data_IF_273482060272
#
_entry.id   IF_273482060272
#
_cell.length_a   1.000
_cell.length_b   1.000
_cell.length_c   1.000
_cell.angle_alpha   90.00
_cell.angle_beta   90.00
_cell.angle_gamma   90.00
#
_symmetry.space_group_name_H-M   'P 1'
#
loop_
_entity.id
_entity.type
_entity.pdbx_description
1 polymer ?
#
# COMPACT_ATOMS: atom_id res chain seq x y z
N UNK A 1 43.61 -26.63 -11.34
CA UNK A 1 42.92 -25.29 -10.59
C UNK A 1 43.39 -24.69 -9.38
N UNK A 2 43.85 -23.97 -9.15
CA UNK A 2 44.89 -23.16 -7.92
C UNK A 2 43.73 -23.04 -6.84
N UNK A 3 44.29 -23.18 -5.77
CA UNK A 3 42.96 -23.30 -4.31
C UNK A 3 42.47 -21.54 -4.61
N UNK A 4 43.28 -20.66 -4.83
CA UNK A 4 42.89 -19.30 -5.02
C UNK A 4 42.08 -19.01 -5.88
N UNK A 5 41.61 -19.76 -6.77
CA UNK A 5 40.95 -19.55 -7.78
C UNK A 5 39.06 -19.98 -7.79
N UNK A 6 39.07 -21.23 -7.15
CA UNK A 6 37.85 -21.91 -6.05
C UNK A 6 37.65 -20.66 -5.13
N UNK A 7 38.86 -20.19 -4.12
CA UNK A 7 37.83 -19.56 -3.18
C UNK A 7 37.50 -18.16 -3.73
N UNK A 8 37.94 -17.68 -4.90
CA UNK A 8 37.49 -16.68 -5.32
C UNK A 8 35.82 -16.92 -6.27
N UNK A 9 35.73 -17.95 -6.74
CA UNK A 9 34.35 -18.16 -7.00
C UNK A 9 33.43 -18.48 -6.02
N UNK A 10 33.85 -19.19 -5.08
CA UNK A 10 32.88 -19.20 -3.65
C UNK A 10 32.43 -17.40 -3.16
N UNK A 11 33.83 -16.74 -3.08
CA UNK A 11 33.17 -15.38 -2.83
C UNK A 11 32.42 -14.44 -3.47
N UNK A 12 32.42 -14.82 -4.98
CA UNK A 12 31.61 -14.13 -5.99
C UNK A 12 29.84 -14.88 -6.03
N UNK A 13 30.18 -16.44 -5.44
CA UNK A 13 28.83 -17.11 -5.49
C UNK A 13 28.04 -16.31 -4.21
N UNK A 14 28.51 -16.29 -2.93
CA UNK A 14 28.11 -15.84 -2.04
C UNK A 14 27.69 -14.08 -1.84
N UNK A 15 28.63 -13.46 -3.24
CA UNK A 15 27.96 -11.79 -3.49
C UNK A 15 26.79 -11.79 -4.12
N UNK A 16 26.54 -12.70 -4.99
CA UNK A 16 25.52 -13.10 -5.68
C UNK A 16 24.17 -13.86 -5.11
N UNK A 17 24.18 -14.43 -4.54
CA UNK A 17 23.50 -14.60 -3.59
C UNK A 17 22.78 -13.81 -2.19
N UNK A 18 23.85 -12.80 -1.82
CA UNK A 18 23.28 -11.83 -1.09
C UNK A 18 22.33 -10.53 -1.83
N UNK A 19 22.89 -10.51 -2.80
CA UNK A 19 22.40 -9.34 -3.73
C UNK A 19 20.82 -10.36 -3.95
N UNK A 20 20.96 -11.24 -4.67
CA UNK A 20 19.24 -11.95 -4.82
C UNK A 20 18.74 -11.94 -3.74
N UNK A 21 18.89 -11.91 -2.87
CA UNK A 21 18.16 -12.20 -1.19
C UNK A 21 17.87 -11.26 -1.04
N UNK A 22 18.56 -9.71 -1.33
CA UNK A 22 17.48 -8.57 -1.04
C UNK A 22 16.60 -7.49 -2.45
N UNK A 23 16.84 -8.25 -3.27
CA UNK A 23 15.98 -8.07 -4.29
C UNK A 23 15.00 -8.10 -4.10
N UNK A 24 14.11 -9.28 -3.07
CA UNK A 24 12.49 -9.58 -2.93
C UNK A 24 12.16 -8.68 -2.18
N UNK A 25 12.73 -7.57 -1.41
CA UNK A 25 12.04 -6.84 -0.34
C UNK A 25 11.54 -5.38 -0.89
N UNK A 26 11.59 -5.03 -2.02
CA UNK A 26 11.33 -3.66 -2.40
C UNK A 26 9.87 -3.94 -2.48
N UNK A 27 9.08 -3.30 -1.88
CA UNK A 27 7.30 -3.40 -2.34
C UNK A 27 7.33 -2.57 -3.83
N UNK A 28 6.22 -3.16 -4.54
CA UNK A 28 6.10 -2.67 -5.74
C UNK A 28 4.88 -2.10 -5.91
N UNK A 29 4.78 -1.10 -7.22
CA UNK A 29 3.80 -0.31 -7.59
C UNK A 29 2.78 -0.94 -8.47
N UNK A 30 1.51 -1.74 -7.89
CA UNK A 30 0.50 -2.51 -8.29
C UNK A 30 -0.60 -2.14 -8.49
N UNK A 31 -1.80 -2.64 -9.24
CA UNK A 31 -3.08 -2.21 -9.65
C UNK A 31 -3.76 -3.29 -8.75
N UNK A 32 -5.07 -3.42 -8.31
CA UNK A 32 -6.30 -4.47 -7.73
C UNK A 32 -5.96 -5.69 -8.36
N UNK A 33 -5.63 -5.85 -9.60
CA UNK A 33 -5.92 -7.38 -10.54
C UNK A 33 -4.49 -7.99 -10.15
N UNK A 34 -3.38 -7.72 -9.93
CA UNK A 34 -1.93 -7.85 -10.18
C UNK A 34 -1.92 -8.16 -8.20
N UNK A 35 -2.68 -7.59 -7.61
CA UNK A 35 -2.34 -7.18 -5.92
C UNK A 35 -2.85 -8.85 -5.74
N UNK A 36 -4.37 -9.29 -6.30
CA UNK A 36 -4.90 -10.45 -6.34
C UNK A 36 -4.31 -11.43 -7.61
N UNK A 37 -3.42 -11.60 -8.16
CA UNK A 37 -2.64 -12.57 -8.61
C UNK A 37 -1.55 -12.83 -7.45
N UNK A 38 -0.72 -12.00 -7.21
CA UNK A 38 0.07 -11.97 -6.05
C UNK A 38 -0.19 -12.63 -5.26
N UNK A 39 -1.03 -12.44 -4.73
CA UNK A 39 -1.82 -13.36 -3.57
C UNK A 39 -2.34 -14.62 -3.45
N UNK A 40 -3.06 -15.06 -4.82
CA UNK A 40 -3.11 -16.36 -4.98
C UNK A 40 -1.75 -17.06 -5.39
N UNK A 41 -0.78 -16.38 -5.40
CA UNK A 41 0.75 -17.22 -5.44
C UNK A 41 1.28 -17.20 -4.18
N UNK A 42 0.45 -16.86 -3.14
CA UNK A 42 0.64 -17.15 -1.82
C UNK A 42 1.65 -16.11 -1.03
N UNK A 43 1.99 -14.71 -2.36
CA UNK A 43 2.76 -13.83 -1.89
C UNK A 43 2.35 -12.94 -0.81
N UNK A 44 2.93 -12.62 0.32
CA UNK A 44 2.28 -11.58 1.31
C UNK A 44 2.71 -10.20 1.62
N UNK A 45 3.35 -9.55 0.57
CA UNK A 45 4.55 -8.70 0.43
C UNK A 45 3.82 -7.53 0.13
N UNK A 46 3.70 -6.49 1.26
CA UNK A 46 3.30 -5.17 1.28
C UNK A 46 3.47 -4.56 -0.27
N UNK A 47 2.52 -3.99 -0.68
CA UNK A 47 2.47 -3.69 -2.20
C UNK A 47 1.64 -2.50 -2.23
N UNK A 48 1.87 -1.19 -3.39
CA UNK A 48 1.84 0.02 -3.32
C UNK A 48 0.25 0.15 -4.63
N UNK A 49 -0.76 0.70 -3.93
CA UNK A 49 -1.85 0.73 -5.06
C UNK A 49 -2.33 2.04 -4.97
N UNK A 50 -2.38 2.70 -6.34
CA UNK A 50 -2.93 4.08 -5.89
C UNK A 50 -3.64 4.14 -6.53
N UNK A 51 -4.89 5.03 -5.94
CA UNK A 51 -6.54 5.28 -6.83
C UNK A 51 -7.04 6.26 -5.98
N UNK A 52 -8.29 6.31 -6.23
CA UNK A 52 -9.14 7.59 -5.66
C UNK A 52 -10.08 6.68 -5.27
N UNK A 53 -10.95 7.11 -4.23
CA UNK A 53 -12.02 7.18 -3.64
C UNK A 53 -13.17 7.31 -4.50
N UNK A 54 -14.19 6.95 -4.65
CA UNK A 54 -15.45 7.57 -5.39
C UNK A 54 -16.42 8.46 -4.75
N UNK A 55 -16.47 9.42 -5.54
CA UNK A 55 -17.07 11.08 -5.02
C UNK A 55 -18.61 10.81 -5.40
N UNK A 56 -19.14 11.39 -5.18
CA UNK A 56 -20.63 11.90 -5.54
C UNK A 56 -21.00 13.09 -6.24
N UNK A 57 -21.75 13.83 -6.92
CA UNK A 57 -21.59 15.09 -7.57
C UNK A 57 -21.52 16.17 -6.89
N UNK A 58 -21.68 16.02 -5.33
CA UNK A 58 -21.24 17.23 -4.29
C UNK A 58 -19.33 17.05 -4.25
N UNK A 59 -19.09 16.32 -4.13
CA UNK A 59 -17.20 15.71 -4.41
C UNK A 59 -17.43 15.43 -2.82
N UNK A 60 -18.42 15.04 -1.92
CA UNK A 60 -18.32 13.95 -0.96
C UNK A 60 -17.80 12.32 -1.17
N UNK A 61 -17.18 12.27 -0.27
CA UNK A 61 -16.80 10.43 -0.64
C UNK A 61 -17.59 9.81 -0.35
N UNK A 62 -17.76 8.67 -1.18
CA UNK A 62 -19.11 7.52 -0.69
C UNK A 62 -18.39 6.46 -0.48
N UNK A 63 -18.96 5.12 -0.39
CA UNK A 63 -18.58 3.92 -0.29
C UNK A 63 -18.19 3.70 1.48
N UNK A 64 -18.31 4.35 1.93
CA UNK A 64 -17.03 4.09 3.21
C UNK A 64 -17.93 3.63 4.53
N UNK A 65 -17.33 3.17 4.99
CA UNK A 65 -17.65 1.97 6.57
C UNK A 65 -16.84 2.65 7.70
N UNK A 66 -17.18 3.68 8.68
CA UNK A 66 -16.86 4.07 9.98
C UNK A 66 -17.48 4.38 11.12
N UNK A 67 -17.45 4.01 11.82
CA UNK A 67 -18.38 3.44 12.81
C UNK A 67 -17.31 3.74 14.74
N UNK A 68 -17.16 4.72 15.03
CA UNK A 68 -16.26 5.16 15.83
C UNK A 68 -16.93 4.64 17.51
N UNK A 69 -18.33 4.32 17.29
CA UNK A 69 -18.70 4.65 18.60
C UNK A 69 -18.68 2.24 19.04
N UNK A 70 -18.57 1.97 17.42
CA UNK A 70 -18.79 0.31 17.76
C UNK A 70 -17.07 0.00 17.92
N UNK A 71 -16.02 0.08 16.29
CA UNK A 71 -15.00 0.28 16.63
C UNK A 71 -14.10 1.51 16.17
N UNK A 72 -13.67 2.36 16.95
CA UNK A 72 -12.60 3.13 16.37
C UNK A 72 -11.65 2.59 15.01
N UNK A 73 -11.36 1.51 15.77
CA UNK A 73 -10.03 1.30 14.95
C UNK A 73 -10.40 0.86 13.39
N UNK A 74 -11.67 0.39 13.02
CA UNK A 74 -12.12 0.07 11.62
C UNK A 74 -12.93 0.86 11.03
N UNK A 75 -11.62 0.92 10.30
CA UNK A 75 -11.97 2.39 9.03
C UNK A 75 -12.06 0.85 7.61
N UNK A 76 -13.29 1.14 6.75
CA UNK A 76 -13.79 0.09 5.70
C UNK A 76 -13.57 1.40 4.42
N UNK A 77 -13.27 1.40 3.31
CA UNK A 77 -13.51 2.31 2.14
C UNK A 77 -13.15 1.68 0.69
N UNK A 78 -14.13 1.64 -0.22
CA UNK A 78 -14.16 1.59 -1.49
C UNK A 78 -12.53 2.45 -2.33
N UNK A 79 -11.88 1.79 -3.00
CA UNK A 79 -10.77 2.74 -4.10
C UNK A 79 -10.71 2.01 -5.15
N UNK A 80 -10.82 2.86 -6.09
CA UNK A 80 -10.60 2.79 -7.77
C UNK A 80 -9.65 3.09 -7.89
N UNK A 81 -8.46 1.68 -8.39
CA UNK A 81 -7.24 1.96 -8.79
C UNK A 81 -7.13 2.88 -10.24
N UNK A 82 -6.05 3.24 -10.96
CA UNK A 82 -6.10 4.02 -11.74
C UNK A 82 -6.26 2.96 -13.79
N UNK A 83 -6.55 1.55 -13.30
CA UNK A 83 -7.33 0.55 -14.27
C UNK A 83 -8.98 0.69 -13.91
N UNK A 84 -9.42 1.47 -13.46
CA UNK A 84 -10.47 1.63 -13.09
C UNK A 84 -11.06 0.23 -12.56
N UNK A 85 -10.05 -0.45 -11.64
CA UNK A 85 -11.13 -1.25 -10.63
C UNK A 85 -11.15 -0.78 -9.38
N UNK A 86 -12.04 -1.65 -8.56
CA UNK A 86 -13.25 -1.08 -7.65
C UNK A 86 -12.60 -2.21 -6.61
N UNK A 87 -12.26 -2.12 -5.44
CA UNK A 87 -11.74 -3.20 -5.14
C UNK A 87 -12.21 -2.37 -3.03
N UNK A 88 -12.47 -3.07 -1.84
CA UNK A 88 -12.62 -2.87 -0.98
C UNK A 88 -11.82 -2.79 -0.11
N UNK A 89 -11.11 -2.10 0.38
CA UNK A 89 -9.99 -1.56 1.02
C UNK A 89 -10.41 -1.71 3.27
N UNK A 90 -9.61 -2.37 3.88
CA UNK A 90 -9.58 -2.60 4.94
C UNK A 90 -8.89 -1.51 6.15
N UNK A 91 -8.86 -0.69 6.43
CA UNK A 91 -7.83 -0.01 7.35
C UNK A 91 -8.10 -0.07 8.94
N UNK A 92 -7.63 -1.29 9.32
CA UNK A 92 -7.06 -1.12 11.14
C UNK A 92 -6.29 -0.15 11.54
N UNK A 93 -7.64 1.02 11.65
CA UNK A 93 -7.15 2.27 12.26
C UNK A 93 -7.87 3.40 12.44
N UNK A 94 -7.88 4.61 12.94
CA UNK A 94 -9.22 5.60 12.56
C UNK A 94 -9.08 6.26 11.30
N UNK A 95 -10.09 6.71 10.68
CA UNK A 95 -10.10 7.15 9.45
C UNK A 95 -9.47 8.43 9.78
N UNK A 96 -8.51 8.62 8.65
CA UNK A 96 -7.42 9.80 8.64
C UNK A 96 -8.47 11.28 8.15
N UNK A 97 -8.15 12.33 9.05
CA UNK A 97 -8.75 13.50 8.82
C UNK A 97 -8.77 14.02 8.06
N UNK A 98 -8.15 14.06 6.86
CA UNK A 98 -8.08 14.51 5.50
C UNK A 98 -7.96 13.70 4.38
N UNK A 99 -8.94 12.64 4.78
CA UNK A 99 -9.51 11.12 3.89
C UNK A 99 -10.15 11.98 2.99
N UNK A 100 -11.64 12.58 3.08
CA UNK A 100 -12.54 13.18 2.66
C UNK A 100 -11.75 14.03 1.35
N UNK A 101 -10.89 14.69 1.52
CA UNK A 101 -10.31 16.11 0.88
C UNK A 101 -9.11 15.33 0.12
N UNK A 102 -8.84 14.28 0.02
CA UNK A 102 -8.03 13.59 -0.66
C UNK A 102 -8.20 13.84 -1.87
N UNK A 103 -7.14 14.16 -3.12
CA UNK A 103 -7.26 14.05 -4.72
C UNK A 103 -7.06 12.54 -5.35
N UNK A 104 -5.65 12.22 -4.18
CA UNK A 104 -5.32 10.49 -4.59
C UNK A 104 -4.85 10.27 -3.16
N UNK A 105 -4.88 8.38 -2.91
CA UNK A 105 -4.56 7.56 -2.15
C UNK A 105 -3.75 6.81 -2.89
N UNK A 106 -2.87 6.66 -1.83
CA UNK A 106 -1.92 5.05 -1.55
C UNK A 106 -1.93 4.82 -0.98
N UNK A 107 -2.59 3.16 -1.24
CA UNK A 107 -2.66 2.53 0.27
C UNK A 107 -1.83 1.68 -0.24
N UNK A 108 -1.47 0.93 1.19
CA UNK A 108 -0.19 0.04 1.34
C UNK A 108 -0.33 -1.06 1.70
N UNK A 109 -0.28 -2.32 1.25
CA UNK A 109 -1.10 -3.56 2.39
C UNK A 109 -1.10 -4.66 0.98
N UNK A 110 -1.92 -5.68 1.68
CA UNK A 110 -1.59 -6.90 0.76
C UNK A 110 -3.55 -7.17 0.54
N UNK A 111 -3.68 -8.29 -0.74
CA UNK A 111 -4.96 -8.60 -0.96
C UNK A 111 -4.97 -9.84 0.34
N UNK A 112 -6.20 -9.88 1.52
CA UNK A 112 -6.50 -10.49 1.95
C UNK A 112 -8.06 -11.31 1.89
N UNK A 113 -7.99 -12.46 0.82
CA UNK A 113 -9.17 -12.90 0.59
C UNK A 113 -10.27 -12.42 -0.11
N UNK A 114 -11.00 -11.55 0.30
CA UNK A 114 -11.79 -10.45 -0.75
C UNK A 114 -11.79 -9.16 -0.88
N UNK A 115 -11.13 -8.61 0.19
CA UNK A 115 -10.53 -7.24 0.25
C UNK A 115 -9.24 -6.85 0.73
N UNK A 116 -8.68 -5.92 0.43
CA UNK A 116 -7.28 -5.20 0.51
C UNK A 116 -7.36 -4.99 1.85
N UNK A 117 -6.07 -5.92 2.62
CA UNK A 117 -6.06 -5.25 3.68
C UNK A 117 -5.02 -3.92 3.88
N UNK A 118 -5.02 -2.71 4.22
CA UNK A 118 -3.79 -2.22 4.15
C UNK A 118 -3.59 -1.78 5.84
N UNK A 119 -2.07 -1.71 5.63
CA UNK A 119 -1.15 -1.26 6.61
C UNK A 119 -0.92 0.08 6.62
N UNK A 120 -1.33 0.46 5.63
CA UNK A 120 -0.63 2.22 5.83
C UNK A 120 -1.50 3.18 4.68
N UNK A 121 -1.76 4.32 5.10
CA UNK A 121 -2.28 4.98 3.83
C UNK A 121 -1.60 6.69 3.53
N UNK A 122 -1.25 6.47 2.47
CA UNK A 122 -0.81 8.11 2.38
C UNK A 122 -1.71 9.00 1.56
N UNK A 123 -1.76 9.95 2.15
CA UNK A 123 -3.40 11.28 1.23
C UNK A 123 -2.02 12.36 0.77
N UNK A 124 -2.46 12.36 -0.62
CA UNK A 124 -2.25 13.40 -1.54
C UNK A 124 -3.43 14.86 -1.55
N UNK A 125 -2.80 15.31 -0.72
CA UNK A 125 -4.00 16.70 -1.02
C UNK A 125 -3.70 17.65 -2.18
N UNK A 126 -4.62 18.38 -3.02
CA UNK A 126 -4.85 19.42 -4.16
C UNK A 126 -3.84 20.29 -4.15
N UNK A 127 -2.90 20.64 -4.62
CA UNK A 127 -1.91 21.37 -4.24
C UNK A 127 -2.45 22.86 -5.12
N UNK A 128 -3.26 23.31 -4.70
CA UNK A 128 -3.91 25.09 -4.89
C UNK A 128 -2.91 26.05 -4.56
N UNK A 129 -2.26 26.08 -5.57
CA UNK A 129 -1.15 27.24 -5.25
C UNK A 129 -0.40 28.27 -4.06
N UNK A 130 0.80 27.33 -4.62
CA UNK A 130 1.77 28.24 -2.92
C UNK A 130 3.10 26.91 -3.52
N UNK A 131 4.30 27.37 -4.53
CA UNK A 131 5.37 26.82 -4.55
C UNK A 131 6.01 25.82 -4.39
N UNK A 132 5.06 24.70 -5.10
CA UNK A 132 5.73 23.30 -5.81
C UNK A 132 6.22 22.41 -5.06
N UNK A 133 5.35 22.55 -4.03
CA UNK A 133 5.56 20.36 -2.97
C UNK A 133 4.11 20.33 -3.38
N UNK A 134 4.13 19.51 -3.40
CA UNK A 134 3.39 18.43 -3.15
C UNK A 134 3.39 18.20 -1.43
N UNK A 135 2.18 18.48 -0.49
CA UNK A 135 2.32 17.80 0.38
C UNK A 135 1.91 16.65 0.73
N UNK A 136 2.34 15.25 1.21
CA UNK A 136 1.79 14.13 1.46
C UNK A 136 1.53 13.64 2.87
N UNK A 137 0.79 13.34 3.35
CA UNK A 137 0.86 12.96 5.12
C UNK A 137 0.49 11.65 4.66
N UNK A 138 1.26 10.83 5.80
CA UNK A 138 1.21 9.34 5.92
C UNK A 138 0.78 8.96 7.22
N UNK A 139 0.14 8.00 6.96
CA UNK A 139 -0.41 7.67 8.11
C UNK A 139 -0.42 5.79 8.16
N UNK A 140 0.27 5.36 9.52
CA UNK A 140 0.76 3.78 9.30
C UNK A 140 -0.30 3.08 10.67
N UNK A 141 -1.06 2.05 10.90
CA UNK A 141 -1.71 1.63 11.56
C UNK A 141 -0.62 1.21 12.92
N UNK A 142 -0.93 1.71 13.99
CA UNK A 142 -0.31 1.60 15.24
C UNK A 142 -0.54 0.09 16.00
N UNK A 143 0.30 -0.69 15.40
CA UNK A 143 0.64 -1.90 16.22
C UNK A 143 0.62 -1.71 17.62
N UNK A 144 -0.33 -2.10 18.60
CA UNK A 144 -0.01 -2.03 19.91
C UNK A 144 1.04 -3.00 20.37
N UNK A 145 2.42 -2.84 20.49
CA UNK A 145 2.97 -3.56 21.53
C UNK A 145 2.36 -3.95 22.89
N UNK A 146 2.30 -5.77 22.40
CA UNK A 146 2.13 -6.39 23.74
C UNK A 146 3.23 -6.47 24.26
#
# INVERSE_FOLDING_TARGET
MKITHILGIIVIAIAIGIIVSTAGDASAYVNFKQASELAKDGNDKLIHIVGKAPKDAQGHVTDVVYNPQIDPNYFEFTLIDNDNHSERVVYNSPKPQDFDRSEQIVVVGNMEGDHFKCNKILLKCPSKYQDGKLETTEHEVKTAQL
#
